data_IF_638814032044
#
_entry.id   IF_638814032044
#
_cell.length_a   1.000
_cell.length_b   1.000
_cell.length_c   1.000
_cell.angle_alpha   90.00
_cell.angle_beta   90.00
_cell.angle_gamma   90.00
#
_symmetry.space_group_name_H-M   'P 1'
#
loop_
_entity.id
_entity.type
_entity.pdbx_description
1 polymer ?
#
# COMPACT_ATOMS: atom_id res chain seq x y z
N UNK A 1 13.11 -22.04 -15.03
CA UNK A 1 13.26 -20.79 -15.38
C UNK A 1 12.62 -19.69 -15.60
N UNK A 2 11.42 -19.36 -14.11
CA UNK A 2 10.63 -18.41 -13.99
C UNK A 2 10.96 -17.21 -12.82
N UNK A 3 12.00 -17.64 -12.30
CA UNK A 3 12.56 -16.57 -11.26
C UNK A 3 13.20 -15.33 -11.62
N UNK A 4 13.33 -15.26 -12.91
CA UNK A 4 14.20 -13.94 -13.69
C UNK A 4 13.58 -12.96 -14.17
N UNK A 5 12.31 -13.74 -14.62
CA UNK A 5 11.33 -12.81 -15.50
C UNK A 5 10.73 -11.90 -14.70
N UNK A 6 10.45 -12.29 -12.95
CA UNK A 6 9.84 -11.17 -12.02
C UNK A 6 10.71 -10.29 -11.73
N UNK A 7 11.88 -10.17 -11.56
CA UNK A 7 13.43 -9.56 -11.26
C UNK A 7 12.94 -8.60 -12.67
N UNK A 8 12.65 -8.61 -13.53
CA UNK A 8 13.26 -8.12 -14.84
C UNK A 8 11.53 -7.38 -14.83
N UNK A 9 10.51 -7.86 -14.32
CA UNK A 9 9.41 -6.88 -14.22
C UNK A 9 9.37 -5.93 -13.08
N UNK A 10 10.10 -5.86 -12.15
CA UNK A 10 9.81 -4.89 -10.75
C UNK A 10 10.91 -4.32 -11.31
N UNK A 11 12.48 -4.28 -11.97
CA UNK A 11 13.31 -3.02 -12.82
C UNK A 11 12.88 -2.53 -13.53
N UNK A 12 12.13 -3.26 -14.12
CA UNK A 12 11.11 -2.43 -15.50
C UNK A 12 10.02 -1.33 -15.08
N UNK A 13 9.61 -1.93 -14.12
CA UNK A 13 8.45 -0.92 -13.38
C UNK A 13 9.57 -0.16 -12.64
N UNK A 14 10.52 -0.06 -12.00
CA UNK A 14 11.51 0.83 -11.39
C UNK A 14 12.04 1.71 -12.17
N UNK A 15 12.27 1.49 -13.07
CA UNK A 15 13.16 1.94 -14.34
C UNK A 15 12.04 3.04 -15.14
N UNK A 16 10.60 2.63 -15.50
CA UNK A 16 9.58 3.03 -16.36
C UNK A 16 8.72 4.20 -15.18
N UNK A 17 9.42 4.16 -13.80
CA UNK A 17 8.87 5.21 -12.65
C UNK A 17 9.54 6.28 -13.09
N UNK A 18 10.74 6.81 -13.60
CA UNK A 18 11.43 7.59 -13.53
C UNK A 18 11.74 8.69 -14.84
N UNK A 19 10.94 8.01 -15.64
CA UNK A 19 10.74 8.79 -17.43
C UNK A 19 9.35 9.55 -17.82
N UNK A 20 8.16 9.55 -17.22
CA UNK A 20 7.09 10.06 -17.27
C UNK A 20 6.58 11.19 -16.30
N UNK A 21 6.81 12.68 -16.48
CA UNK A 21 6.83 13.71 -15.65
C UNK A 21 4.88 13.76 -16.22
N UNK A 22 3.56 14.31 -15.27
CA UNK A 22 2.56 13.96 -16.07
C UNK A 22 1.38 13.10 -16.32
N UNK A 23 1.17 12.89 -15.09
CA UNK A 23 -0.46 11.93 -14.75
C UNK A 23 -1.41 13.06 -14.01
N UNK A 24 -1.65 14.04 -15.24
CA UNK A 24 -3.52 14.78 -15.07
C UNK A 24 -4.47 13.22 -14.66
N UNK A 25 -4.69 13.74 -13.95
CA UNK A 25 -5.88 12.21 -13.17
C UNK A 25 -7.35 12.72 -14.27
N UNK A 26 -7.40 12.13 -15.18
CA UNK A 26 -8.41 12.02 -16.10
C UNK A 26 -9.17 11.65 -15.06
N UNK A 27 -10.60 13.17 -15.50
CA UNK A 27 -11.73 12.87 -14.95
C UNK A 27 -12.72 12.09 -15.78
N UNK A 28 -12.77 10.91 -14.89
CA UNK A 28 -14.06 9.81 -15.16
C UNK A 28 -15.05 10.82 -16.14
N UNK A 29 -15.34 10.60 -17.28
CA UNK A 29 -16.47 11.48 -17.89
C UNK A 29 -17.35 10.35 -17.93
N UNK A 30 -18.41 9.93 -16.96
CA UNK A 30 -19.35 9.09 -16.71
C UNK A 30 -20.61 9.56 -17.21
N UNK A 31 -20.99 9.12 -18.42
CA UNK A 31 -22.08 9.73 -19.15
C UNK A 31 -23.29 8.81 -18.62
N UNK A 32 -24.27 9.01 -18.00
CA UNK A 32 -25.32 8.50 -17.75
C UNK A 32 -26.71 9.24 -18.81
N UNK A 33 -26.96 8.96 -20.13
CA UNK A 33 -28.61 9.23 -20.10
C UNK A 33 -29.35 8.08 -19.46
N UNK A 34 -30.66 9.29 -19.72
CA UNK A 34 -31.91 9.64 -19.06
C UNK A 34 -31.97 10.02 -17.31
N UNK A 35 -32.39 11.60 -17.47
CA UNK A 35 -33.16 12.63 -16.94
C UNK A 35 -33.63 12.18 -15.23
N UNK A 36 -33.09 12.36 -14.64
CA UNK A 36 -32.94 12.26 -13.15
C UNK A 36 -33.10 13.51 -12.14
N UNK A 37 -33.91 14.07 -11.29
CA UNK A 37 -34.03 15.51 -10.30
C UNK A 37 -32.94 15.55 -9.62
N UNK A 38 -32.70 16.89 -10.02
CA UNK A 38 -31.37 18.04 -9.68
C UNK A 38 -30.74 17.28 -8.40
N UNK A 39 -32.43 17.48 -7.51
CA UNK A 39 -31.71 17.72 -6.35
C UNK A 39 -30.74 15.88 -5.21
N UNK A 40 -30.67 14.70 -6.04
CA UNK A 40 -30.22 13.68 -6.26
C UNK A 40 -28.95 14.03 -6.49
N UNK A 41 -28.31 14.97 -7.49
CA UNK A 41 -27.54 15.26 -8.30
C UNK A 41 -26.60 15.51 -7.10
N UNK A 42 -27.00 16.56 -6.16
CA UNK A 42 -26.14 17.17 -4.99
C UNK A 42 -25.97 16.49 -3.99
N UNK A 43 -26.58 15.09 -3.91
CA UNK A 43 -26.71 14.45 -2.78
C UNK A 43 -25.58 13.44 -3.08
N UNK A 44 -25.66 12.64 -4.47
CA UNK A 44 -24.77 11.92 -4.96
C UNK A 44 -23.00 12.57 -5.13
N UNK A 45 -22.89 13.56 -5.42
CA UNK A 45 -22.01 14.78 -5.26
C UNK A 45 -20.98 14.80 -4.00
N UNK A 46 -22.13 14.93 -3.09
CA UNK A 46 -22.00 14.84 -1.61
C UNK A 46 -21.49 13.82 -1.06
N UNK A 47 -21.79 12.58 -1.39
CA UNK A 47 -21.30 11.17 -1.12
C UNK A 47 -20.24 10.71 -1.64
N UNK A 48 -20.08 11.11 -3.33
CA UNK A 48 -18.74 10.36 -3.88
C UNK A 48 -17.56 11.46 -3.37
N UNK A 49 -17.89 12.84 -2.80
CA UNK A 49 -16.68 13.64 -2.34
C UNK A 49 -16.50 13.21 -0.94
N UNK A 50 -17.52 12.19 0.02
CA UNK A 50 -17.85 12.13 1.58
C UNK A 50 -16.47 10.74 1.39
N UNK A 51 -16.70 9.75 0.33
CA UNK A 51 -16.09 8.50 -0.36
C UNK A 51 -14.57 8.93 -0.31
N UNK A 52 -14.40 9.90 -1.45
CA UNK A 52 -13.20 10.56 -1.72
C UNK A 52 -12.19 10.90 -0.97
N UNK A 53 -12.59 12.16 0.24
CA UNK A 53 -12.28 12.43 1.82
C UNK A 53 -11.87 10.48 2.69
N UNK A 54 -13.05 9.95 2.96
CA UNK A 54 -12.51 8.85 3.54
C UNK A 54 -11.74 7.81 3.17
N UNK A 55 -11.63 7.66 1.84
CA UNK A 55 -10.36 6.92 0.94
C UNK A 55 -8.72 7.94 1.63
N UNK A 56 -8.87 9.20 1.29
CA UNK A 56 -7.37 9.94 1.36
C UNK A 56 -7.47 9.96 2.85
N UNK A 57 -8.06 9.99 3.92
CA UNK A 57 -8.21 9.75 5.06
C UNK A 57 -7.32 8.52 5.62
N UNK A 58 -8.10 7.38 4.82
CA UNK A 58 -7.79 6.16 5.22
C UNK A 58 -5.79 5.78 4.67
N UNK A 59 -5.47 6.35 3.58
CA UNK A 59 -4.61 6.28 2.81
C UNK A 59 -3.56 7.44 3.76
N UNK A 60 -3.89 8.31 4.17
CA UNK A 60 -3.46 9.46 5.23
C UNK A 60 -2.42 8.49 6.55
N UNK A 61 -4.01 7.65 6.71
CA UNK A 61 -3.20 6.73 8.53
C UNK A 61 -2.99 5.50 8.09
N UNK A 62 -2.80 5.11 6.80
CA UNK A 62 -1.85 4.08 6.70
C UNK A 62 -0.37 4.09 6.57
N UNK A 63 0.37 3.26 7.49
CA UNK A 63 1.66 3.53 7.77
C UNK A 63 2.83 2.91 6.84
N UNK A 64 2.43 1.45 6.46
CA UNK A 64 3.03 0.95 5.63
C UNK A 64 3.32 1.44 4.10
N UNK A 65 5.01 2.23 4.47
CA UNK A 65 5.74 3.04 2.89
C UNK A 65 6.75 4.35 3.72
N UNK A 66 7.25 4.95 2.89
CA UNK A 66 7.97 5.75 3.33
C UNK A 66 7.82 7.02 2.91
N UNK A 67 6.97 7.38 2.12
CA UNK A 67 6.26 8.36 1.77
C UNK A 67 5.11 8.45 1.17
N UNK A 68 4.22 9.46 -0.13
CA UNK A 68 2.83 9.42 -0.06
C UNK A 68 2.64 8.31 -1.04
N UNK A 69 3.44 8.27 -2.10
CA UNK A 69 3.31 7.54 -3.66
C UNK A 69 3.71 6.06 -2.52
N UNK A 70 4.53 5.83 -2.20
CA UNK A 70 4.84 4.57 -1.66
C UNK A 70 3.36 3.65 -0.80
N UNK A 71 2.98 4.82 0.23
CA UNK A 71 2.00 4.47 0.74
C UNK A 71 0.66 3.98 0.05
N UNK A 72 0.69 5.35 -0.61
CA UNK A 72 -0.70 5.00 -1.49
C UNK A 72 -0.43 3.33 -2.50
N UNK A 73 0.41 2.88 -3.03
CA UNK A 73 0.89 2.01 -3.28
C UNK A 73 0.31 0.50 -2.50
N UNK A 74 1.19 0.83 -1.21
CA UNK A 74 0.98 -0.22 -0.50
C UNK A 74 -0.14 -0.47 0.22
N UNK A 75 -1.05 0.51 -0.19
CA UNK A 75 -2.69 0.64 0.78
C UNK A 75 -3.27 -0.28 -0.63
N UNK A 76 -3.36 0.46 -1.68
CA UNK A 76 -3.93 -0.42 -2.58
C UNK A 76 -3.46 -1.67 -2.95
N UNK A 77 -2.49 -2.14 -2.70
CA UNK A 77 -2.10 -3.39 -3.16
C UNK A 77 -2.49 -4.55 -1.67
N UNK A 78 -2.37 -4.12 -0.47
CA UNK A 78 -2.98 -4.80 0.48
C UNK A 78 -4.73 -4.68 0.31
N UNK A 79 -5.02 -3.41 -0.07
CA UNK A 79 -6.79 -3.86 0.11
C UNK A 79 -7.07 -4.49 -1.23
N UNK A 80 -6.46 -4.75 -2.07
CA UNK A 80 -6.56 -5.67 -3.41
C UNK A 80 -6.64 -6.58 -3.43
N UNK A 81 -5.57 -7.47 -2.07
CA UNK A 81 -4.92 -8.94 -2.31
C UNK A 81 -5.56 -9.19 -1.11
N UNK A 82 -6.09 -8.41 0.25
CA UNK A 82 -6.15 -8.93 1.56
C UNK A 82 -7.97 -8.82 2.01
N UNK A 83 -8.20 -9.11 2.55
CA UNK A 83 -9.50 -8.95 2.94
C UNK A 83 -9.11 -7.75 4.19
N UNK A 84 -10.59 -6.70 4.28
CA UNK A 84 -10.60 -5.91 5.19
C UNK A 84 -10.14 -5.85 6.23
N UNK A 85 -10.61 -6.77 7.24
CA UNK A 85 -10.74 -7.41 8.37
C UNK A 85 -8.55 -7.70 8.47
N UNK A 86 -7.77 -7.81 7.90
CA UNK A 86 -6.05 -8.04 7.43
C UNK A 86 -5.80 -6.59 7.73
N UNK A 87 -6.13 -5.64 7.25
CA UNK A 87 -5.42 -3.75 6.68
C UNK A 87 -4.91 -4.02 8.03
N UNK A 88 -5.62 -3.36 9.28
CA UNK A 88 -5.44 -2.98 10.71
C UNK A 88 -4.17 -3.68 11.05
N UNK A 89 -4.43 -5.35 11.43
CA UNK A 89 -3.24 -5.78 11.42
C UNK A 89 -1.97 -5.34 10.52
N UNK A 90 -1.88 -5.48 9.62
CA UNK A 90 -0.75 -5.20 8.55
C UNK A 90 0.17 -3.75 8.60
N UNK A 91 -1.20 -2.80 8.98
CA UNK A 91 -0.61 -1.63 9.20
C UNK A 91 0.12 -1.35 10.33
N UNK A 92 -0.81 -2.03 11.38
CA UNK A 92 0.24 -2.26 12.79
C UNK A 92 1.54 -3.09 12.36
N UNK A 93 1.76 -3.59 11.77
CA UNK A 93 3.16 -4.44 11.50
C UNK A 93 3.64 -2.88 11.01
N UNK A 94 3.76 -2.93 10.30
CA UNK A 94 4.76 -1.52 9.90
C UNK A 94 4.70 -0.08 10.68
N UNK A 95 3.68 0.36 11.68
CA UNK A 95 3.83 0.90 12.73
C UNK A 95 4.93 0.61 13.32
N UNK A 96 5.38 -0.63 13.66
CA UNK A 96 5.87 -1.37 14.68
C UNK A 96 7.42 -1.28 14.05
N UNK A 97 7.46 -1.48 12.75
CA UNK A 97 8.76 -1.51 12.20
C UNK A 97 9.31 -0.49 11.94
N UNK A 98 8.57 0.61 11.75
CA UNK A 98 9.07 2.09 11.58
C UNK A 98 9.51 2.79 13.14
N UNK A 99 8.80 2.16 13.94
CA UNK A 99 9.57 2.51 15.47
C UNK A 99 10.79 1.80 15.77
N UNK A 100 10.64 0.42 15.41
CA UNK A 100 12.04 -0.02 15.43
C UNK A 100 13.36 0.43 14.94
N UNK A 101 12.88 0.95 13.61
CA UNK A 101 13.92 1.66 13.12
C UNK A 101 14.62 2.91 13.56
N UNK A 102 13.09 3.39 13.87
CA UNK A 102 13.45 5.22 14.75
C UNK A 102 14.24 4.75 15.96
N UNK A 103 14.13 3.74 16.72
CA UNK A 103 14.67 3.53 17.98
C UNK A 103 16.15 2.48 17.61
N UNK A 104 16.58 2.77 16.46
CA UNK A 104 17.61 1.65 16.07
C UNK A 104 18.20 0.67 16.79
N UNK A 105 17.13 -0.02 16.37
CA UNK A 105 17.11 -1.59 17.46
C UNK A 105 17.75 -2.90 16.35
N UNK A 106 18.48 -2.47 15.72
CA UNK A 106 19.15 -3.53 14.43
C UNK A 106 18.34 -3.72 13.03
N UNK A 107 18.81 -3.85 11.99
CA UNK A 107 17.92 -3.53 10.85
C UNK A 107 17.47 -4.94 10.76
N UNK A 108 18.11 -5.78 10.95
CA UNK A 108 18.06 -7.49 10.71
C UNK A 108 17.11 -7.91 11.56
N UNK A 109 17.05 -7.26 12.99
CA UNK A 109 15.84 -7.65 13.93
C UNK A 109 14.28 -6.82 13.87
N UNK A 110 14.66 -5.88 13.69
CA UNK A 110 13.30 -4.92 12.89
C UNK A 110 12.98 -5.75 11.90
N UNK A 111 13.91 -6.13 10.79
CA UNK A 111 12.90 -6.97 9.47
C UNK A 111 12.79 -8.27 9.74
N UNK A 112 13.20 -9.18 10.85
CA UNK A 112 13.05 -10.33 11.33
C UNK A 112 11.37 -9.99 11.71
N UNK A 113 11.05 -9.27 12.79
CA UNK A 113 9.90 -9.08 13.91
C UNK A 113 8.72 -8.34 12.96
N UNK A 114 9.32 -7.59 11.97
CA UNK A 114 8.19 -7.04 10.90
C UNK A 114 7.39 -8.43 9.69
N UNK A 115 8.75 -9.45 9.23
CA UNK A 115 8.03 -10.67 8.37
C UNK A 115 7.15 -11.40 9.57
N UNK A 116 7.50 -11.70 10.95
CA UNK A 116 6.71 -12.44 11.54
C UNK A 116 5.45 -11.86 11.98
N UNK A 117 5.26 -10.59 12.16
CA UNK A 117 4.01 -10.00 12.40
C UNK A 117 3.22 -9.93 11.16
N UNK A 118 3.72 -9.73 9.79
CA UNK A 118 2.74 -9.66 8.91
C UNK A 118 2.21 -11.19 8.37
N UNK A 119 2.99 -12.22 8.91
CA UNK A 119 2.63 -13.83 8.98
C UNK A 119 1.52 -14.20 9.68
N UNK A 120 1.69 -13.87 11.08
CA UNK A 120 0.51 -13.96 11.85
C UNK A 120 -0.87 -12.44 11.39
N UNK A 121 -0.83 -11.30 10.90
CA UNK A 121 -1.67 -11.10 10.23
C UNK A 121 -2.94 -11.63 9.67
N UNK A 122 -1.89 -12.42 8.89
CA UNK A 122 -2.41 -12.94 7.33
C UNK A 122 -3.02 -14.44 7.86
N UNK A 123 -2.22 -15.13 9.06
CA UNK A 123 -2.39 -16.36 9.27
C UNK A 123 -3.83 -16.79 9.29
N UNK A 124 -4.59 -16.05 9.65
CA UNK A 124 -6.08 -16.36 10.14
C UNK A 124 -7.11 -16.74 9.16
N UNK A 125 -6.58 -15.96 7.83
CA UNK A 125 -7.66 -16.09 6.91
C UNK A 125 -7.52 -16.86 5.18
N UNK A 126 -6.25 -17.19 5.21
CA UNK A 126 -5.63 -18.24 3.88
C UNK A 126 -5.63 -17.40 2.38
N UNK A 127 -6.05 -15.84 2.35
CA UNK A 127 -5.92 -15.59 0.98
C UNK A 127 -4.33 -15.94 0.04
N UNK A 128 -4.41 -16.67 -0.68
CA UNK A 128 -3.10 -17.13 -1.68
C UNK A 128 -2.28 -15.61 -2.25
N UNK A 129 -3.33 -14.45 -2.67
CA UNK A 129 -2.63 -13.25 -3.04
C UNK A 129 -2.30 -12.42 -2.11
N UNK A 130 -2.69 -12.47 -0.66
CA UNK A 130 -2.40 -11.44 0.35
C UNK A 130 -1.06 -11.99 0.83
N UNK A 131 -1.40 -13.48 1.30
CA UNK A 131 -0.12 -14.63 1.60
C UNK A 131 1.27 -13.81 0.73
N UNK A 132 0.74 -13.96 -0.96
CA UNK A 132 2.21 -13.62 -1.46
C UNK A 132 2.47 -12.36 -1.36
N UNK A 133 1.58 -11.38 -1.44
CA UNK A 133 1.79 -9.54 -0.96
C UNK A 133 2.28 -9.02 0.53
N UNK A 134 2.07 -9.80 1.66
CA UNK A 134 2.91 -9.63 2.64
C UNK A 134 4.05 -10.58 2.66
N UNK A 135 4.62 -11.68 1.85
CA UNK A 135 5.80 -12.14 1.65
C UNK A 135 6.34 -11.03 0.99
N UNK A 136 6.31 -10.77 -0.03
CA UNK A 136 6.64 -9.69 -0.74
C UNK A 136 6.86 -8.19 -0.09
N UNK A 137 6.67 -7.86 0.81
CA UNK A 137 6.53 -6.99 1.87
C UNK A 137 7.92 -7.24 2.93
N UNK A 138 7.42 -8.20 2.81
CA UNK A 138 9.08 -8.84 4.17
C UNK A 138 10.50 -8.65 3.22
N UNK A 139 10.32 -9.26 1.74
CA UNK A 139 11.68 -9.04 1.25
C UNK A 139 11.85 -8.08 0.33
N UNK A 140 10.83 -6.81 0.26
CA UNK A 140 11.50 -5.63 0.47
C UNK A 140 11.87 -4.68 1.30
N UNK A 141 11.96 -5.30 2.62
CA UNK A 141 12.45 -4.65 3.71
C UNK A 141 14.00 -5.57 3.82
N UNK A 142 14.17 -6.61 3.72
CA UNK A 142 15.44 -6.90 3.93
C UNK A 142 15.96 -6.83 2.81
N UNK A 143 16.09 -6.61 1.36
CA UNK A 143 16.49 -6.03 0.31
C UNK A 143 16.79 -4.86 0.40
N UNK A 144 15.70 -3.84 0.65
CA UNK A 144 15.64 -2.32 0.10
C UNK A 144 15.38 -1.57 1.90
N UNK A 145 15.57 -2.38 2.53
CA UNK A 145 15.44 -1.20 3.82
C UNK A 145 16.50 -0.60 4.60
N UNK A 146 17.82 -0.94 4.18
CA UNK A 146 18.53 -0.25 4.79
C UNK A 146 19.22 1.02 4.53
N UNK A 147 18.71 1.89 3.00
CA UNK A 147 18.78 3.46 3.60
C UNK A 147 17.74 3.82 4.39
N UNK A 148 16.63 3.14 4.45
CA UNK A 148 15.06 3.57 5.12
C UNK A 148 16.11 3.44 6.50
N UNK A 149 16.67 2.28 7.45
CA UNK A 149 17.01 2.42 8.63
C UNK A 149 17.98 3.05 8.88
N UNK A 150 19.22 3.51 7.97
CA UNK A 150 20.29 4.35 8.28
C UNK A 150 20.10 5.96 8.85
N UNK A 151 18.68 5.91 7.81
CA UNK A 151 18.34 7.49 7.52
C UNK A 151 16.79 7.91 9.01
N UNK A 152 16.66 6.75 9.23
CA UNK A 152 15.58 7.02 10.47
C UNK A 152 16.48 6.96 11.99
N UNK A 153 18.04 6.82 11.99
CA UNK A 153 18.57 7.19 13.30
C UNK A 153 19.99 8.30 12.66
#
# INVERSE_FOLDING_TARGET
>A
MLAGYFLLVFVALATAAIKDPDMNLEKNDLTLDEEYPVETFNFVNKIIDRKTIDQQRQIEQFSCGTGLKSTWFAWETVTRTCKKEEYAPIDACCRAHDACYDHQEGQKKCDDDFCLCLREAQRKRNGLRCYMNVKGMCYSVRLLGKPAYEKAG
#
